data_IF_432048292242
#
_entry.id   IF_432048292242
#
_cell.length_a   1.000
_cell.length_b   1.000
_cell.length_c   1.000
_cell.angle_alpha   90.00
_cell.angle_beta   90.00
_cell.angle_gamma   90.00
#
_symmetry.space_group_name_H-M   'P 1'
#
loop_
_entity.id
_entity.type
_entity.pdbx_description
1 polymer ?
#
# COMPACT_ATOMS: atom_id res chain seq x y z
N UNK A 1 9.20 5.00 -15.45
CA UNK A 1 8.57 4.74 -14.08
C UNK A 1 9.37 3.40 -13.24
N UNK A 2 9.91 2.96 -12.27
CA UNK A 2 10.41 1.81 -12.48
C UNK A 2 9.38 0.58 -12.84
N UNK A 3 7.91 1.00 -12.22
CA UNK A 3 7.20 0.16 -13.22
C UNK A 3 7.10 -0.26 -14.38
N UNK A 4 7.44 0.58 -15.29
CA UNK A 4 7.38 0.47 -16.77
C UNK A 4 8.57 -0.99 -17.48
N UNK A 5 8.58 -1.88 -16.63
CA UNK A 5 9.29 -2.55 -17.05
C UNK A 5 8.03 -3.91 -16.99
N UNK A 6 7.34 -3.47 -15.76
CA UNK A 6 6.24 -4.69 -16.00
C UNK A 6 4.93 -4.65 -17.15
N UNK A 7 4.65 -3.46 -16.98
CA UNK A 7 3.86 -3.14 -17.77
C UNK A 7 3.43 -3.76 -19.24
N UNK A 8 4.71 -4.53 -19.75
CA UNK A 8 4.31 -5.69 -20.71
C UNK A 8 4.35 -6.74 -20.76
N UNK A 9 4.01 -6.98 -18.80
CA UNK A 9 3.95 -8.41 -18.57
C UNK A 9 2.82 -8.93 -18.07
N UNK A 10 2.34 -8.09 -17.33
CA UNK A 10 1.14 -7.73 -16.57
C UNK A 10 -0.26 -6.22 -16.77
N UNK A 11 -1.14 -7.11 -16.93
CA UNK A 11 -1.95 -5.89 -17.03
C UNK A 11 -2.31 -4.74 -15.98
N UNK A 12 -1.63 -3.75 -15.45
CA UNK A 12 -1.47 -3.12 -14.53
C UNK A 12 -2.53 -1.38 -15.10
N UNK A 13 -2.98 -0.97 -13.63
CA UNK A 13 -3.91 0.14 -13.54
C UNK A 13 -3.86 0.45 -12.11
N UNK A 14 -3.09 2.36 -11.66
CA UNK A 14 -3.10 2.50 -11.04
C UNK A 14 -4.42 3.10 -10.88
N UNK A 15 -4.91 3.50 -9.66
CA UNK A 15 -5.98 4.03 -9.08
C UNK A 15 -6.03 5.28 -8.09
N UNK A 16 -6.14 6.13 -8.48
CA UNK A 16 -5.70 7.66 -7.49
C UNK A 16 -6.51 8.50 -7.53
N UNK A 17 -6.60 9.49 -6.05
CA UNK A 17 -7.95 10.84 -5.54
C UNK A 17 -7.32 11.32 -6.51
N UNK A 18 -5.88 12.16 -6.80
CA UNK A 18 -5.69 12.79 -7.56
C UNK A 18 -4.73 12.02 -8.79
N UNK A 19 -5.29 11.71 -9.64
CA UNK A 19 -4.53 10.50 -10.70
C UNK A 19 -3.67 11.79 -11.76
N UNK A 20 -2.67 10.90 -12.01
CA UNK A 20 -2.23 10.98 -13.05
C UNK A 20 -2.44 11.44 -14.42
N UNK A 21 -1.75 11.56 -15.24
CA UNK A 21 -1.99 11.44 -16.41
C UNK A 21 -2.40 9.80 -17.51
N UNK A 22 -1.66 8.72 -16.45
CA UNK A 22 -2.09 7.46 -17.15
C UNK A 22 -3.12 6.69 -15.46
N UNK A 23 -3.57 7.81 -15.08
CA UNK A 23 -4.37 6.62 -13.75
C UNK A 23 -5.47 7.02 -13.53
N UNK A 24 -6.11 6.81 -13.24
CA UNK A 24 -7.45 6.49 -13.31
C UNK A 24 -8.38 7.27 -11.66
N UNK A 25 -9.14 7.52 -12.00
CA UNK A 25 -9.62 8.08 -10.60
C UNK A 25 -10.46 6.85 -9.46
N UNK A 26 -10.46 7.38 -8.48
CA UNK A 26 -10.75 6.63 -7.29
C UNK A 26 -12.28 5.63 -7.51
N UNK A 27 -13.05 6.79 -8.27
CA UNK A 27 -14.41 5.75 -8.36
C UNK A 27 -14.31 4.65 -9.85
N UNK A 28 -13.02 4.52 -10.50
CA UNK A 28 -12.96 3.67 -11.53
C UNK A 28 -12.89 2.14 -10.04
N UNK A 29 -12.20 1.86 -9.04
CA UNK A 29 -11.83 1.06 -7.71
C UNK A 29 -13.49 0.11 -7.62
N UNK A 30 -14.76 0.59 -8.41
CA UNK A 30 -16.06 -0.03 -8.34
C UNK A 30 -15.98 -0.97 -9.13
N UNK A 31 -15.41 -0.84 -10.47
CA UNK A 31 -15.29 -1.63 -11.48
C UNK A 31 -14.18 -2.53 -11.69
N UNK A 32 -12.91 -1.89 -11.24
CA UNK A 32 -11.92 -2.46 -11.60
C UNK A 32 -11.18 -3.67 -10.34
N UNK A 33 -11.75 -3.31 -8.97
CA UNK A 33 -11.10 -4.26 -8.11
C UNK A 33 -11.94 -5.55 -8.12
N UNK A 34 -13.06 -5.81 -8.23
CA UNK A 34 -13.45 -6.61 -8.41
C UNK A 34 -13.21 -7.63 -9.45
N UNK A 35 -12.12 -7.60 -10.39
CA UNK A 35 -11.93 -8.03 -11.71
C UNK A 35 -10.71 -8.57 -11.78
N UNK A 36 -9.85 -8.00 -10.65
CA UNK A 36 -8.36 -7.86 -10.35
C UNK A 36 -8.18 -9.38 -9.59
N UNK A 37 -6.96 -9.77 -10.42
CA UNK A 37 -6.33 -11.03 -9.47
C UNK A 37 -5.57 -10.56 -8.38
N UNK A 38 -4.75 -9.39 -8.53
CA UNK A 38 -3.79 -9.11 -7.36
C UNK A 38 -4.67 -7.26 -6.92
N UNK A 39 -4.44 -7.31 -5.83
CA UNK A 39 -4.84 -5.34 -5.56
C UNK A 39 -3.69 -5.02 -4.65
N UNK A 40 -3.07 -4.12 -5.04
CA UNK A 40 -2.59 -3.32 -4.02
C UNK A 40 -2.71 -2.14 -3.17
N UNK A 41 -3.52 -2.46 -1.96
CA UNK A 41 -4.04 -1.33 -1.59
C UNK A 41 -3.39 -0.23 -0.31
N UNK A 42 -2.98 0.83 -0.70
CA UNK A 42 -2.44 1.50 0.17
C UNK A 42 -2.98 1.60 1.42
N UNK A 43 -2.38 1.24 2.84
CA UNK A 43 -2.64 1.62 4.70
C UNK A 43 -3.38 2.78 4.90
N UNK A 44 -3.23 3.74 3.90
CA UNK A 44 -3.67 5.13 4.18
C UNK A 44 -5.47 5.22 4.07
N UNK A 45 -5.62 4.24 3.20
CA UNK A 45 -6.67 3.94 3.04
C UNK A 45 -7.78 3.69 4.34
N UNK A 46 -6.82 3.05 5.54
CA UNK A 46 -7.35 3.00 6.67
C UNK A 46 -7.93 4.65 7.30
N UNK A 47 -6.63 5.00 7.33
CA UNK A 47 -7.37 7.07 7.93
C UNK A 47 -8.50 7.47 6.93
N UNK A 48 -8.61 7.31 5.47
CA UNK A 48 -8.93 8.38 4.85
C UNK A 48 -10.63 7.00 4.78
N UNK A 49 -10.84 6.94 5.42
CA UNK A 49 -11.85 5.90 6.00
C UNK A 49 -12.88 5.14 4.54
N UNK A 50 -11.70 4.86 3.19
CA UNK A 50 -11.72 3.87 2.36
C UNK A 50 -11.33 2.55 2.58
N UNK A 51 -11.25 2.32 3.91
CA UNK A 51 -10.44 0.99 3.45
C UNK A 51 -12.06 -0.51 3.40
N UNK A 52 -12.56 -0.09 4.16
CA UNK A 52 -13.50 -1.03 4.36
C UNK A 52 -14.42 -1.47 2.65
N UNK A 53 -14.81 -0.44 2.33
CA UNK A 53 -15.42 -0.90 0.58
C UNK A 53 -14.51 -1.48 -0.34
N UNK A 54 -13.05 -0.48 0.18
CA UNK A 54 -11.89 -1.10 -0.78
C UNK A 54 -11.56 -2.48 -0.73
N UNK A 55 -11.50 -2.93 0.51
CA UNK A 55 -11.47 -4.39 0.49
C UNK A 55 -12.60 -5.13 0.04
N UNK A 56 -13.99 -4.77 0.18
CA UNK A 56 -14.68 -5.79 0.18
C UNK A 56 -15.33 -5.71 -1.40
N UNK A 57 -14.72 -4.77 -2.06
CA UNK A 57 -14.48 -4.90 -3.56
C UNK A 57 -13.05 -5.37 -4.20
N UNK A 58 -11.84 -6.00 -3.59
CA UNK A 58 -11.01 -7.00 -3.47
C UNK A 58 -10.76 -8.12 -3.07
N UNK A 59 -12.35 -8.39 -2.52
CA UNK A 59 -12.35 -10.01 -1.82
C UNK A 59 -12.28 -10.73 -2.48
N UNK A 60 -12.12 -11.53 -3.89
CA UNK A 60 -11.61 -12.18 -4.84
C UNK A 60 -10.27 -12.11 -5.61
N UNK A 61 -9.61 -11.31 -5.13
CA UNK A 61 -8.18 -10.53 -5.36
C UNK A 61 -7.38 -11.42 -3.77
N UNK A 62 -6.05 -11.67 -4.82
CA UNK A 62 -4.97 -11.99 -3.34
C UNK A 62 -4.87 -10.15 -3.37
N UNK A 63 -4.88 -10.06 -2.22
CA UNK A 63 -4.91 -8.37 -1.32
C UNK A 63 -3.65 -8.41 -0.36
N UNK A 64 -2.96 -7.34 -0.81
CA UNK A 64 -1.71 -6.48 0.03
C UNK A 64 -2.15 -5.57 0.76
N UNK A 65 -2.02 -5.15 1.67
CA UNK A 65 -1.95 -3.89 2.21
C UNK A 65 -0.66 -3.40 2.42
N UNK A 66 -0.80 -2.11 1.63
CA UNK A 66 0.98 -2.00 1.50
C UNK A 66 1.01 -0.50 1.98
N UNK A 67 2.09 0.22 2.55
CA UNK A 67 2.57 1.32 3.17
C UNK A 67 3.43 1.53 4.13
N UNK A 68 3.98 3.01 4.27
CA UNK A 68 4.82 3.32 5.84
C UNK A 68 3.96 2.94 6.85
N UNK A 69 2.80 3.80 6.65
CA UNK A 69 1.59 3.97 7.83
C UNK A 69 1.15 2.29 8.17
N UNK A 70 1.55 1.10 7.57
CA UNK A 70 1.02 0.10 7.78
C UNK A 70 0.55 -0.33 8.90
N UNK A 71 0.15 -0.82 9.53
CA UNK A 71 -0.32 -1.42 11.36
C UNK A 71 0.23 -2.71 10.99
N UNK A 72 1.30 -3.61 11.60
CA UNK A 72 1.80 -5.10 11.71
C UNK A 72 0.51 -5.49 12.51
N UNK A 73 -0.32 -5.58 12.44
CA UNK A 73 -1.90 -6.27 13.03
C UNK A 73 -1.96 -7.57 11.84
N UNK A 74 -1.97 -9.07 12.95
CA UNK A 74 -2.17 -10.00 12.47
C UNK A 74 -3.92 -10.27 11.93
N UNK A 75 -4.84 -9.43 13.08
CA UNK A 75 -5.96 -9.83 12.66
C UNK A 75 -6.96 -8.83 11.55
N UNK A 76 -5.66 -8.26 10.85
CA UNK A 76 -6.14 -7.72 9.36
C UNK A 76 -6.66 -9.00 8.63
N UNK A 77 -6.04 -10.08 8.49
CA UNK A 77 -6.75 -11.31 8.57
C UNK A 77 -8.10 -11.54 8.25
N UNK A 78 -8.45 -11.00 8.98
CA UNK A 78 -9.93 -10.98 9.06
C UNK A 78 -11.25 -10.76 8.46
N UNK A 79 -9.99 -9.13 7.83
CA UNK A 79 -10.78 -8.23 6.51
C UNK A 79 -10.34 -8.66 5.23
N UNK A 80 -9.58 -10.35 5.21
CA UNK A 80 -9.12 -10.57 4.02
C UNK A 80 -8.49 -10.22 2.75
N UNK A 81 -7.26 -9.47 3.96
CA UNK A 81 -5.55 -9.31 3.99
C UNK A 81 -5.21 -10.36 3.85
N UNK A 82 -4.33 -10.77 2.33
CA UNK A 82 -3.49 -12.38 2.19
C UNK A 82 -1.71 -11.48 2.57
N UNK A 83 -1.42 -10.33 2.70
CA UNK A 83 -0.38 -10.07 2.68
C UNK A 83 -0.16 -8.90 3.02
N UNK A 84 1.01 -8.27 4.46
CA UNK A 84 1.27 -6.82 5.02
C UNK A 84 2.47 -6.70 4.44
N UNK A 85 2.63 -5.06 3.69
CA UNK A 85 3.74 -4.38 3.28
C UNK A 85 4.20 -3.09 3.77
N UNK A 86 4.85 -3.42 4.47
CA UNK A 86 5.16 -2.01 5.44
C UNK A 86 6.78 -2.20 5.34
N UNK A 87 7.08 -1.38 6.44
CA UNK A 87 8.47 -0.90 7.01
C UNK A 87 8.02 -1.11 8.78
N UNK A 88 9.40 -1.67 8.55
CA UNK A 88 9.73 -1.40 10.55
C UNK A 88 11.20 -0.68 10.52
N UNK A 89 11.16 -0.71 12.14
CA UNK A 89 12.38 0.22 12.70
C UNK A 89 13.18 -0.45 12.97
N UNK A 90 14.36 -0.16 12.36
CA UNK A 90 15.87 -1.26 12.28
C UNK A 90 16.63 -0.37 13.31
N UNK A 91 16.40 1.13 13.35
CA UNK A 91 17.22 2.20 14.54
C UNK A 91 16.72 2.92 15.03
N UNK A 92 15.96 3.28 15.98
CA UNK A 92 14.97 3.83 16.58
C UNK A 92 15.69 5.57 17.48
N UNK A 93 16.92 5.51 17.41
CA UNK A 93 17.37 6.53 17.78
C UNK A 93 17.43 7.88 16.06
N UNK A 94 18.27 6.49 15.67
CA UNK A 94 18.77 7.33 13.74
C UNK A 94 17.22 7.99 12.91
N UNK A 95 16.17 7.61 13.12
CA UNK A 95 14.96 7.55 13.11
C UNK A 95 14.78 8.86 13.78
N UNK A 96 15.03 8.74 14.71
CA UNK A 96 13.98 10.15 15.98
C UNK A 96 15.13 11.23 15.39
N UNK A 97 16.25 11.49 15.33
CA UNK A 97 16.92 12.25 15.08
C UNK A 97 16.84 12.95 13.53
N UNK A 98 16.01 11.79 12.96
CA UNK A 98 16.03 11.92 10.81
C UNK A 98 14.78 12.81 11.18
N UNK A 99 13.82 12.28 11.83
CA UNK A 99 12.19 13.15 12.27
C UNK A 99 12.81 14.43 12.88
N UNK A 100 13.33 14.61 13.67
CA UNK A 100 14.02 16.20 14.65
C UNK A 100 13.92 17.05 13.62
N UNK A 101 14.87 16.34 12.87
CA UNK A 101 15.69 17.48 11.47
C UNK A 101 14.93 17.60 10.58
N UNK A 102 13.46 17.16 10.34
CA UNK A 102 12.27 17.68 9.42
C UNK A 102 12.70 16.36 7.79
N UNK A 103 13.64 15.81 8.75
CA UNK A 103 13.88 14.44 7.65
C UNK A 103 13.09 14.19 6.37
N UNK A 104 11.89 14.28 6.14
CA UNK A 104 10.61 14.13 5.36
C UNK A 104 11.05 12.42 5.09
N UNK A 105 11.16 12.37 3.63
CA UNK A 105 11.54 11.04 2.87
C UNK A 105 12.41 10.36 3.23
N UNK A 106 13.84 10.54 3.84
CA UNK A 106 15.13 10.65 4.21
C UNK A 106 14.84 9.99 5.51
N UNK A 107 13.60 9.65 6.14
CA UNK A 107 13.13 8.82 7.05
C UNK A 107 13.41 7.20 6.73
N UNK A 108 12.68 6.97 5.19
CA UNK A 108 13.13 5.65 4.58
C UNK A 108 14.46 5.06 4.37
N UNK A 109 15.36 6.50 4.17
CA UNK A 109 16.85 5.51 3.71
C UNK A 109 17.29 5.58 5.30
N UNK A 110 16.83 6.10 6.18
CA UNK A 110 18.00 5.69 7.56
C UNK A 110 16.65 5.33 8.96
N UNK A 111 17.13 4.01 9.47
CA UNK A 111 16.55 3.77 10.88
C UNK A 111 14.93 3.00 10.16
N UNK A 112 14.96 2.63 9.00
CA UNK A 112 13.66 2.24 8.66
C UNK A 112 14.12 0.33 7.68
N UNK A 113 13.64 -0.55 7.85
CA UNK A 113 13.39 -1.40 6.71
C UNK A 113 12.34 -1.96 5.77
N UNK A 114 12.59 -2.47 5.22
CA UNK A 114 11.27 -3.06 4.16
C UNK A 114 10.90 -4.24 4.22
N UNK A 115 9.52 -4.60 4.72
CA UNK A 115 9.34 -6.28 5.23
C UNK A 115 8.10 -6.60 4.80
N UNK A 116 7.81 -7.38 4.23
CA UNK A 116 6.50 -8.45 3.67
C UNK A 116 6.28 -9.69 4.47
N UNK A 117 4.67 -9.62 4.90
CA UNK A 117 4.67 -10.96 6.13
C UNK A 117 2.93 -11.42 4.89
N UNK A 118 3.06 -12.41 4.91
CA UNK A 118 2.34 -13.17 4.69
C UNK A 118 1.23 -13.56 5.71
N UNK A 119 -0.30 -13.48 6.02
CA UNK A 119 -1.33 -13.28 7.17
C UNK A 119 -1.53 -14.81 7.17
#
# INVERSE_FOLDING_TARGET
SRLSRYENEMDMTVIERQPGADDLPDTASEYLLPEAEWVFLTATSIANKTFPRLVELAKNSQLVLMGPTMPWLAELKEFGIDYLAGVTVSNAEVLRQTVAEGGGVRIFETGVQYQVLKL
#
